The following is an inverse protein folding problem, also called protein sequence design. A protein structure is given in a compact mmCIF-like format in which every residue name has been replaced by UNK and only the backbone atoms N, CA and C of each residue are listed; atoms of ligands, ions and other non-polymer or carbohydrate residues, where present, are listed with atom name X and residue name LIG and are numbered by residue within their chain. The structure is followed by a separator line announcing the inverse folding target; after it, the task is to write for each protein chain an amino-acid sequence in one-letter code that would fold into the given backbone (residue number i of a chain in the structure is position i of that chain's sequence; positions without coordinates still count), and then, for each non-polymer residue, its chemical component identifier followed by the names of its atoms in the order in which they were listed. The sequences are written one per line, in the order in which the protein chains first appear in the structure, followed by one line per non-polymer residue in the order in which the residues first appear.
data_IF_862448231641
#
_entry.id   IF_862448231641
#
_cell.length_a   1.000
_cell.length_b   1.000
_cell.length_c   1.000
_cell.angle_alpha   90.00
_cell.angle_beta   90.00
_cell.angle_gamma   90.00
#
_symmetry.space_group_name_H-M   'P 1'
#
loop_
_entity.id
_entity.type
_entity.pdbx_description
1 polymer ?
#
# COMPACT_ATOMS: atom_id res chain seq x y z
N UNK A 1 -56.03 -23.27 -16.24
CA UNK A 1 -54.78 -23.60 -16.07
C UNK A 1 -53.75 -22.81 -16.59
N UNK A 2 -54.35 -22.43 -18.11
CA UNK A 2 -53.11 -21.42 -18.76
C UNK A 2 -52.76 -20.16 -18.30
N UNK A 3 -53.27 -19.82 -17.32
CA UNK A 3 -53.09 -18.66 -16.71
C UNK A 3 -52.10 -18.51 -15.81
N UNK A 4 -52.09 -19.90 -14.74
CA UNK A 4 -50.79 -20.35 -13.91
C UNK A 4 -49.56 -20.71 -14.30
N UNK A 5 -49.26 -20.69 -16.12
CA UNK A 5 -47.97 -20.96 -16.26
C UNK A 5 -47.66 -19.80 -16.78
N UNK A 6 -48.17 -18.66 -16.61
CA UNK A 6 -47.38 -17.48 -17.16
C UNK A 6 -47.14 -16.74 -15.77
N UNK A 7 -47.77 -16.80 -14.72
CA UNK A 7 -46.90 -16.33 -13.20
C UNK A 7 -46.09 -17.43 -13.28
N UNK A 8 -45.45 -18.22 -13.21
CA UNK A 8 -44.45 -19.23 -12.88
C UNK A 8 -43.33 -18.83 -14.20
N UNK A 9 -43.57 -18.31 -15.08
CA UNK A 9 -42.58 -18.01 -15.80
C UNK A 9 -41.61 -16.38 -15.82
N UNK A 10 -43.11 -16.27 -15.04
CA UNK A 10 -42.52 -14.05 -15.19
C UNK A 10 -41.68 -14.24 -13.84
N UNK A 11 -41.84 -15.56 -12.61
CA UNK A 11 -41.07 -14.96 -11.10
C UNK A 11 -39.50 -15.55 -11.73
N UNK A 12 -38.91 -16.78 -12.83
CA UNK A 12 -37.41 -17.08 -12.87
C UNK A 12 -36.52 -15.83 -13.71
N UNK A 13 -37.04 -14.52 -13.96
CA UNK A 13 -36.27 -13.51 -14.50
C UNK A 13 -35.47 -12.49 -13.31
N UNK A 14 -35.85 -12.85 -12.06
CA UNK A 14 -35.12 -11.94 -10.75
C UNK A 14 -33.95 -12.42 -10.46
N UNK A 15 -32.84 -13.52 -10.73
CA UNK A 15 -31.51 -13.39 -10.56
C UNK A 15 -30.43 -13.06 -10.95
N UNK A 16 -30.41 -11.43 -10.95
CA UNK A 16 -29.23 -10.54 -11.87
C UNK A 16 -27.93 -11.17 -10.40
N UNK A 17 -27.68 -12.32 -11.06
CA UNK A 17 -26.87 -12.20 -9.72
C UNK A 17 -25.48 -11.13 -10.12
N UNK A 18 -25.45 -10.21 -9.10
CA UNK A 18 -24.69 -8.95 -8.74
C UNK A 18 -23.29 -10.74 -8.40
N UNK A 19 -22.60 -10.86 -9.82
CA UNK A 19 -21.25 -11.25 -9.22
C UNK A 19 -20.33 -9.93 -8.47
N UNK A 20 -19.86 -10.10 -7.17
CA UNK A 20 -18.15 -9.28 -7.08
C UNK A 20 -17.82 -9.10 -8.28
N UNK A 21 -17.30 -7.86 -9.32
CA UNK A 21 -16.35 -8.12 -9.87
C UNK A 21 -15.29 -8.00 -9.67
N UNK A 22 -14.32 -9.15 -9.76
CA UNK A 22 -12.91 -9.15 -9.27
C UNK A 22 -12.27 -8.24 -9.86
N UNK A 23 -11.30 -6.97 -8.80
CA UNK A 23 -10.72 -5.84 -10.13
C UNK A 23 -9.64 -6.46 -10.79
N UNK A 24 -10.13 -5.73 -11.87
CA UNK A 24 -8.51 -6.70 -13.35
C UNK A 24 -7.28 -6.15 -12.71
N UNK A 25 -6.64 -7.35 -12.58
CA UNK A 25 -4.99 -7.39 -12.37
C UNK A 25 -4.45 -6.06 -13.56
N UNK A 26 -4.95 -5.81 -14.78
CA UNK A 26 -4.45 -4.93 -15.45
C UNK A 26 -4.50 -3.43 -14.90
N UNK A 27 -5.43 -3.22 -13.92
CA UNK A 27 -5.38 -1.28 -13.55
C UNK A 27 -5.10 -1.34 -12.41
N UNK A 28 -4.38 -2.39 -11.30
CA UNK A 28 -3.63 -2.33 -10.23
C UNK A 28 -2.26 -1.51 -10.00
N UNK A 29 -2.65 0.04 -9.94
CA UNK A 29 -0.93 0.59 -9.70
C UNK A 29 -0.14 -0.26 -8.33
N UNK A 30 1.01 -0.74 -8.48
CA UNK A 30 2.09 -1.06 -7.79
C UNK A 30 3.34 -0.35 -8.00
N UNK A 31 3.45 -0.26 -6.89
CA UNK A 31 4.78 0.78 -6.08
C UNK A 31 5.80 -0.43 -5.99
N UNK A 32 7.10 -0.69 -7.19
CA UNK A 32 7.92 -1.27 -6.90
C UNK A 32 9.45 -0.81 -6.67
N UNK A 33 9.63 -1.68 -6.27
CA UNK A 33 11.68 -1.44 -5.55
C UNK A 33 12.30 -1.52 -7.47
N UNK A 34 13.17 -0.64 -7.61
CA UNK A 34 13.54 -0.33 -9.12
C UNK A 34 15.18 0.01 -8.71
N UNK A 35 16.40 -0.62 -9.59
CA UNK A 35 17.61 -0.02 -9.17
C UNK A 35 17.40 1.26 -9.94
N UNK A 36 18.09 2.08 -9.16
CA UNK A 36 18.50 3.34 -9.75
C UNK A 36 19.90 3.31 -10.72
N UNK A 37 20.17 4.55 -11.43
CA UNK A 37 21.61 4.71 -12.38
C UNK A 37 22.26 4.57 -11.87
N UNK A 38 22.98 4.09 -10.29
CA UNK A 38 24.11 3.66 -9.32
C UNK A 38 24.15 2.29 -8.79
N UNK A 39 22.68 1.28 -9.56
CA UNK A 39 22.88 0.46 -9.32
C UNK A 39 22.38 0.11 -8.06
N UNK A 40 21.91 1.02 -7.17
CA UNK A 40 21.36 0.67 -5.64
C UNK A 40 19.73 0.64 -6.11
N UNK A 41 19.07 -0.21 -5.06
CA UNK A 41 17.90 0.05 -4.79
C UNK A 41 17.45 1.24 -4.36
N UNK A 42 15.78 1.56 -5.21
CA UNK A 42 15.03 3.04 -4.63
C UNK A 42 13.61 2.33 -4.85
N UNK A 43 12.43 3.72 -4.37
CA UNK A 43 11.34 3.25 -4.44
C UNK A 43 10.72 4.72 -4.86
N UNK A 44 10.30 5.06 -6.22
CA UNK A 44 9.61 6.31 -6.34
C UNK A 44 8.69 6.69 -5.41
N UNK A 45 8.06 7.96 -5.08
CA UNK A 45 6.85 8.41 -3.95
C UNK A 45 6.60 9.43 -5.07
N UNK A 46 5.92 9.50 -5.76
CA UNK A 46 5.12 10.95 -6.28
C UNK A 46 4.66 11.97 -5.05
N UNK A 47 5.59 12.45 -4.63
CA UNK A 47 4.97 13.48 -3.76
C UNK A 47 6.04 14.74 -3.51
N UNK A 48 5.90 15.89 -3.89
CA UNK A 48 6.82 16.71 -3.93
C UNK A 48 6.91 17.05 -2.69
N UNK A 49 6.26 16.79 -1.55
CA UNK A 49 6.68 17.36 -0.23
C UNK A 49 7.57 15.71 0.84
N UNK A 50 7.27 14.67 -0.06
CA UNK A 50 8.45 14.01 0.15
C UNK A 50 9.66 14.31 0.86
N UNK A 51 10.16 14.74 -0.21
CA UNK A 51 11.68 15.05 -0.30
C UNK A 51 11.96 16.38 1.31
N UNK A 52 10.77 17.12 0.92
CA UNK A 52 10.82 17.56 2.13
C UNK A 52 10.79 17.29 3.83
N UNK A 53 9.93 16.33 3.73
CA UNK A 53 9.86 15.71 5.03
C UNK A 53 10.92 14.89 5.45
N UNK A 54 11.75 14.16 4.56
CA UNK A 54 13.02 13.34 4.47
C UNK A 54 14.07 14.10 4.83
N UNK A 55 14.06 15.64 4.64
CA UNK A 55 15.54 16.53 4.74
C UNK A 55 15.00 16.99 6.01
N UNK A 56 13.41 17.73 6.44
CA UNK A 56 13.06 18.37 7.67
C UNK A 56 12.54 17.69 8.80
N UNK A 57 11.77 16.54 8.55
CA UNK A 57 10.93 16.01 9.50
C UNK A 57 11.22 14.51 9.72
N UNK A 58 11.97 14.03 9.15
CA UNK A 58 12.36 12.63 9.09
C UNK A 58 13.70 12.57 10.11
N UNK A 59 13.70 11.51 10.91
CA UNK A 59 14.90 10.99 11.61
C UNK A 59 15.75 10.67 10.83
N UNK A 60 17.30 11.40 11.08
CA UNK A 60 18.37 10.89 10.07
C UNK A 60 18.65 9.12 9.87
N UNK A 61 18.99 8.70 9.01
CA UNK A 61 19.02 7.23 8.64
C UNK A 61 19.87 6.49 10.04
N UNK A 62 20.82 7.68 9.94
CA UNK A 62 22.13 6.82 11.28
C UNK A 62 21.74 6.56 12.73
N UNK A 63 20.07 6.88 12.92
CA UNK A 63 19.28 6.27 13.73
C UNK A 63 18.98 5.11 13.81
N UNK A 64 18.96 4.16 13.02
CA UNK A 64 18.22 3.44 12.58
C UNK A 64 19.44 1.98 11.89
N UNK A 65 19.41 0.86 12.04
CA UNK A 65 19.85 -0.62 11.54
C UNK A 65 18.76 -1.22 10.25
N UNK A 66 19.50 -1.68 9.67
CA UNK A 66 18.88 -2.63 7.97
C UNK A 66 18.05 -3.32 8.70
N UNK A 67 18.18 -4.27 9.84
CA UNK A 67 17.32 -5.48 10.25
C UNK A 67 16.54 -4.74 10.80
N UNK A 68 16.35 -4.02 11.90
CA UNK A 68 15.56 -3.19 12.67
C UNK A 68 14.09 -2.89 11.34
N UNK A 69 14.47 -1.90 10.53
CA UNK A 69 13.84 -1.36 9.15
C UNK A 69 13.41 -2.29 8.36
N UNK A 70 14.25 -3.02 8.24
CA UNK A 70 13.88 -4.53 7.19
C UNK A 70 12.19 -5.06 7.96
N UNK A 71 12.62 -5.70 9.51
CA UNK A 71 11.73 -6.40 10.20
C UNK A 71 10.37 -5.14 10.32
N UNK A 72 10.38 -3.99 10.74
CA UNK A 72 9.40 -3.07 10.21
C UNK A 72 8.46 -2.95 9.16
N UNK A 73 9.02 -3.09 7.93
CA UNK A 73 8.57 -2.73 6.29
C UNK A 73 7.92 -3.90 6.10
N UNK A 74 8.03 -5.09 6.51
CA UNK A 74 7.62 -6.59 6.43
C UNK A 74 6.35 -6.04 7.10
N UNK A 75 5.76 -5.51 8.03
CA UNK A 75 4.87 -5.37 8.77
C UNK A 75 4.09 -3.97 8.10
N UNK A 76 4.66 -3.16 7.99
CA UNK A 76 3.77 -1.88 7.07
C UNK A 76 3.72 -2.01 5.89
N UNK A 77 4.52 -2.71 5.03
CA UNK A 77 4.03 -3.17 3.91
C UNK A 77 2.80 -4.41 3.66
N UNK A 78 2.70 -5.41 4.47
CA UNK A 78 1.65 -5.96 4.60
C UNK A 78 0.40 -5.01 5.38
N UNK A 79 0.41 -4.07 6.20
CA UNK A 79 -0.99 -3.26 6.65
C UNK A 79 -0.86 -2.22 5.33
N UNK A 80 -0.31 -2.06 4.85
CA UNK A 80 -0.44 -1.02 3.56
C UNK A 80 -0.95 -1.64 2.58
N UNK A 81 -0.84 -2.98 1.93
CA UNK A 81 -1.47 -3.26 0.73
C UNK A 81 -2.58 -4.31 1.18
N UNK A 82 -3.03 -4.80 2.83
CA UNK A 82 -4.43 -5.08 3.40
C UNK A 82 -5.05 -3.20 3.15
N UNK A 83 -5.07 -2.38 3.30
CA UNK A 83 -5.40 -1.14 3.05
C UNK A 83 -5.98 -0.95 1.62
N UNK A 84 -4.83 -0.90 0.94
CA UNK A 84 -5.19 -0.96 -0.80
C UNK A 84 -6.08 -1.60 -1.42
N UNK A 85 -6.10 -3.35 -1.01
CA UNK A 85 -6.46 -4.02 -1.65
C UNK A 85 -8.24 -4.01 -0.77
N UNK A 86 -7.84 -3.83 0.31
CA UNK A 86 -9.61 -3.81 0.84
C UNK A 86 -10.72 -1.99 0.52
N UNK A 87 -9.51 -1.60 -0.23
CA UNK A 87 -9.61 -0.10 -0.58
C UNK A 87 -10.50 1.20 0.66
N UNK A 88 -10.00 0.64 1.55
CA UNK A 88 -9.52 1.79 2.61
C UNK A 88 -8.79 3.22 2.63
N UNK A 89 -8.92 3.98 3.03
CA UNK A 89 -7.76 5.34 2.72
C UNK A 89 -7.48 5.55 1.34
N UNK A 90 -8.48 5.02 0.41
CA UNK A 90 -8.36 5.39 -1.12
C UNK A 90 -7.94 6.72 -1.43
N UNK A 91 -8.00 7.79 -1.08
CA UNK A 91 -7.36 9.32 -1.29
C UNK A 91 -5.92 9.46 -0.47
N UNK A 92 -5.58 8.16 0.10
CA UNK A 92 -3.66 8.23 0.44
C UNK A 92 -2.93 7.07 0.41
N UNK A 93 -3.51 6.01 -0.03
CA UNK A 93 -2.77 4.74 -0.54
C UNK A 93 -3.65 4.63 -1.87
N UNK A 94 -2.94 5.15 -2.80
CA UNK A 94 -3.23 4.79 -4.55
C UNK A 94 -2.20 3.50 -5.12
N UNK A 95 -1.65 3.01 -4.23
CA UNK A 95 -0.90 2.03 -4.96
C UNK A 95 -0.44 0.86 -3.86
N UNK A 96 -0.55 -0.73 -4.46
CA UNK A 96 0.29 -1.69 -3.75
C UNK A 96 1.61 -1.62 -3.63
N UNK A 97 2.51 -1.99 -2.67
CA UNK A 97 3.77 -1.86 -2.54
C UNK A 97 4.34 -3.55 -2.62
N UNK A 98 5.15 -3.29 -4.18
CA UNK A 98 5.78 -4.82 -4.25
C UNK A 98 7.17 -5.44 -3.31
N UNK A 99 7.57 -5.71 -2.56
CA UNK A 99 8.13 -5.61 -1.53
C UNK A 99 8.28 -7.20 -1.42
N UNK A 100 9.60 -8.00 -1.57
CA UNK A 100 9.91 -9.12 -1.08
C UNK A 100 11.26 -8.98 0.60
N UNK A 101 10.62 -10.17 1.19
CA UNK A 101 11.19 -9.78 2.15
C UNK A 101 12.33 -10.89 2.12
N UNK A 102 12.96 -11.33 1.40
CA UNK A 102 14.02 -12.27 1.22
C UNK A 102 14.91 -11.36 0.34
N UNK A 103 14.53 -10.46 -0.38
CA UNK A 103 15.71 -9.46 -1.20
C UNK A 103 16.52 -8.73 -0.25
N UNK A 104 17.84 -8.41 -0.61
CA UNK A 104 18.91 -7.61 0.37
C UNK A 104 18.60 -6.50 -0.54
N UNK A 105 17.42 -5.73 -0.13
CA UNK A 105 17.55 -3.66 -0.79
C UNK A 105 18.64 -2.72 -0.14
N UNK A 106 19.49 -3.11 1.08
CA UNK A 106 20.16 -2.32 1.99
C UNK A 106 19.54 -1.01 2.57
N UNK A 107 20.45 -0.83 3.62
CA UNK A 107 19.71 0.50 4.17
C UNK A 107 19.24 1.65 3.48
N UNK A 108 19.84 2.06 2.82
CA UNK A 108 19.17 3.28 2.12
C UNK A 108 17.79 3.18 1.61
N UNK A 109 17.60 1.73 1.05
CA UNK A 109 16.07 1.64 0.38
C UNK A 109 15.38 1.20 1.75
N UNK A 110 16.14 0.31 2.42
CA UNK A 110 14.51 -0.10 3.75
C UNK A 110 14.58 1.65 4.43
N UNK A 111 14.76 2.37 4.82
CA UNK A 111 15.13 3.18 5.19
C UNK A 111 14.34 4.39 4.45
N UNK A 112 14.64 4.72 2.95
CA UNK A 112 13.02 5.08 2.50
C UNK A 112 11.91 4.82 2.51
N UNK A 113 11.60 3.47 2.27
CA UNK A 113 10.85 2.96 2.59
C UNK A 113 9.47 3.00 3.72
N UNK A 114 10.40 2.61 4.88
CA UNK A 114 10.24 3.18 6.14
C UNK A 114 9.56 4.57 6.37
N UNK A 115 10.46 5.38 5.90
CA UNK A 115 10.06 6.63 5.72
C UNK A 115 8.55 7.01 5.05
N UNK A 116 8.35 6.40 4.06
CA UNK A 116 6.62 6.61 3.79
C UNK A 116 6.01 6.41 4.36
N UNK A 117 6.04 5.17 5.08
CA UNK A 117 4.73 5.06 6.30
C UNK A 117 4.88 6.24 7.38
N UNK A 118 6.46 6.79 7.66
CA UNK A 118 6.52 7.91 8.36
C UNK A 118 5.34 9.34 7.78
N UNK A 119 6.23 9.38 6.45
CA UNK A 119 5.36 10.43 6.01
C UNK A 119 3.94 10.68 5.88
N UNK A 120 3.06 9.65 5.00
CA UNK A 120 1.58 9.39 5.04
C UNK A 120 0.83 9.51 6.43
N UNK A 121 1.93 9.31 7.65
CA UNK A 121 1.17 9.76 8.53
C UNK A 121 1.52 11.25 9.17
N UNK A 122 2.52 11.88 9.29
CA UNK A 122 2.57 12.95 9.11
C UNK A 122 1.81 14.34 8.39
N UNK A 123 1.92 13.57 7.50
CA UNK A 123 0.64 14.15 6.42
C UNK A 123 -0.95 14.08 6.50
N UNK A 124 -1.06 12.71 6.71
CA UNK A 124 -2.38 12.36 6.74
C UNK A 124 -2.78 12.01 7.40
N UNK A 125 -2.31 11.86 8.38
CA UNK A 125 -2.81 11.14 10.28
C UNK A 125 -2.69 9.85 9.98
N UNK A 126 -2.69 9.05 9.07
CA UNK A 126 -2.82 7.63 8.80
C UNK A 126 -1.91 7.06 9.70
N UNK A 127 -2.35 6.09 10.96
CA UNK A 127 -1.69 5.52 11.79
C UNK A 127 -1.56 4.28 11.39
N UNK A 128 -0.40 3.67 11.25
CA UNK A 128 -0.32 2.21 11.04
C UNK A 128 0.62 1.49 12.04
N UNK A 129 -0.06 0.21 12.43
CA UNK A 129 0.59 -0.13 14.04
C UNK A 129 2.33 -0.30 13.58
N UNK A 130 2.48 -1.09 12.84
CA UNK A 130 3.97 -1.15 12.44
C UNK A 130 4.89 -0.47 12.68
N UNK A 131 4.49 1.55 12.74
CA UNK A 131 5.33 2.33 12.34
C UNK A 131 5.44 2.44 14.16
N UNK A 132 6.93 2.92 14.88
CA UNK A 132 7.06 3.32 15.86
C UNK A 132 6.38 4.35 16.26
N UNK A 133 6.76 4.99 17.48
CA UNK A 133 5.80 5.31 18.45
C UNK A 133 6.43 6.92 18.72
N UNK A 134 8.04 6.80 18.52
CA UNK A 134 8.69 7.86 18.47
C UNK A 134 8.76 8.13 17.14
N UNK A 135 8.02 7.68 16.06
CA UNK A 135 8.35 8.17 14.66
C UNK A 135 6.85 8.54 14.07
N UNK A 136 5.98 8.52 14.83
CA UNK A 136 4.97 8.84 14.72
C UNK A 136 4.63 10.30 15.22
N UNK A 137 4.97 11.53 14.45
CA UNK A 137 5.43 12.67 14.97
C UNK A 137 3.71 14.07 14.17
#
# INVERSE_FOLDING_TARGET
MKKAFYLLALLAVFTISCTPQKPNPENQTVMKPEKNDDGEWDIDVIDTQYDYFLNAIAKPVSMYTESYLKTRNQFLVSEWNSYYYSGRYRNVIESAIDYDPNENYGLKFEYKLYQVFAYVHWKYGLRMQGLSATDRR
#
